data_IF_748788435649
#
_entry.id   IF_748788435649
#
_cell.length_a   1.000
_cell.length_b   1.000
_cell.length_c   1.000
_cell.angle_alpha   90.00
_cell.angle_beta   90.00
_cell.angle_gamma   90.00
#
_symmetry.space_group_name_H-M   'P 1'
#
loop_
_entity.id
_entity.type
_entity.pdbx_description
1 polymer ?
#
# COMPACT_ATOMS: atom_id res chain seq x y z
N UNK A 1 27.89 46.77 -76.55
CA UNK A 1 29.08 47.77 -75.58
C UNK A 1 28.32 47.40 -74.40
N UNK A 2 28.86 46.76 -73.17
CA UNK A 2 30.37 46.98 -72.52
C UNK A 2 30.35 48.15 -71.64
N UNK A 3 30.68 47.65 -70.40
CA UNK A 3 30.49 48.61 -69.27
C UNK A 3 31.96 49.61 -68.90
N UNK A 4 31.56 50.63 -68.14
CA UNK A 4 32.38 49.99 -66.82
C UNK A 4 31.70 50.41 -65.89
N UNK A 5 32.15 49.73 -64.14
CA UNK A 5 33.83 49.60 -63.57
C UNK A 5 33.22 51.18 -62.86
N UNK A 6 33.97 51.45 -61.73
CA UNK A 6 34.35 50.86 -60.75
C UNK A 6 34.25 51.70 -59.42
N UNK A 7 33.90 51.11 -58.15
CA UNK A 7 34.53 51.00 -57.05
C UNK A 7 34.35 51.93 -56.16
N UNK A 8 34.79 51.42 -54.74
CA UNK A 8 34.95 51.85 -53.53
C UNK A 8 34.40 53.19 -53.12
N UNK A 9 33.58 52.43 -52.14
CA UNK A 9 33.15 52.75 -50.57
C UNK A 9 32.74 51.28 -50.02
N UNK A 10 33.90 50.97 -50.23
CA UNK A 10 34.41 50.32 -48.10
C UNK A 10 33.26 50.52 -47.27
N UNK A 11 33.56 49.21 -46.23
CA UNK A 11 33.03 49.25 -45.25
C UNK A 11 31.69 49.00 -44.70
N UNK A 12 31.77 48.10 -44.23
CA UNK A 12 30.41 47.66 -43.31
C UNK A 12 29.33 47.15 -43.19
N UNK A 13 28.85 46.15 -43.60
CA UNK A 13 27.97 45.15 -43.09
C UNK A 13 28.64 43.95 -43.45
N UNK A 14 29.60 43.11 -43.37
CA UNK A 14 29.48 41.82 -42.65
C UNK A 14 28.12 41.25 -41.33
N UNK A 15 27.70 40.51 -42.43
CA UNK A 15 26.69 39.77 -41.02
C UNK A 15 25.81 38.90 -42.01
N UNK A 16 25.50 38.44 -43.65
CA UNK A 16 24.98 37.87 -44.39
C UNK A 16 25.24 36.87 -45.13
N UNK A 17 26.16 36.09 -44.98
CA UNK A 17 26.83 34.81 -45.56
C UNK A 17 27.48 33.88 -44.59
N UNK A 18 26.74 32.72 -43.51
CA UNK A 18 27.28 31.51 -43.53
C UNK A 18 26.64 30.41 -43.03
N UNK A 19 26.13 29.38 -44.34
CA UNK A 19 25.99 28.09 -43.66
C UNK A 19 24.36 27.22 -42.91
N UNK A 20 24.23 27.32 -43.86
CA UNK A 20 23.30 25.75 -43.94
C UNK A 20 24.07 24.62 -43.04
N UNK A 21 23.63 24.29 -42.47
CA UNK A 21 24.07 22.72 -41.44
C UNK A 21 23.31 22.31 -41.03
N UNK A 22 22.58 20.92 -41.80
CA UNK A 22 21.95 19.49 -41.32
C UNK A 22 21.30 19.46 -40.06
N UNK A 23 19.94 19.23 -40.27
CA UNK A 23 19.42 18.22 -39.12
C UNK A 23 19.58 17.21 -37.85
N UNK A 24 19.29 17.13 -36.73
CA UNK A 24 19.82 16.00 -36.22
C UNK A 24 18.73 16.14 -35.28
N UNK A 25 17.73 14.98 -35.24
CA UNK A 25 17.04 14.95 -33.88
C UNK A 25 17.70 14.37 -32.49
N UNK A 26 17.45 15.30 -31.61
CA UNK A 26 17.64 14.63 -30.57
C UNK A 26 17.00 13.40 -30.00
N UNK A 27 17.65 11.97 -30.01
CA UNK A 27 17.26 10.90 -29.71
C UNK A 27 17.48 11.20 -28.08
N UNK A 28 15.82 11.23 -27.48
CA UNK A 28 15.95 10.66 -26.19
C UNK A 28 16.08 9.64 -26.23
N UNK A 29 16.98 8.97 -25.17
CA UNK A 29 17.31 7.60 -24.91
C UNK A 29 16.00 7.42 -23.91
N UNK A 30 14.91 6.52 -23.83
CA UNK A 30 14.16 5.93 -23.59
C UNK A 30 14.76 5.64 -22.42
N UNK A 31 14.28 5.69 -21.19
CA UNK A 31 14.65 5.29 -20.11
C UNK A 31 14.44 3.83 -19.48
N UNK A 32 15.50 3.30 -20.00
CA UNK A 32 15.72 1.65 -20.02
C UNK A 32 15.31 1.14 -18.53
N UNK A 33 13.54 0.43 -18.47
CA UNK A 33 13.57 0.05 -16.56
C UNK A 33 14.76 -1.02 -16.56
N UNK A 34 15.51 -1.00 -16.03
CA UNK A 34 16.18 -1.79 -14.78
C UNK A 34 15.41 -2.73 -14.80
N UNK A 35 15.21 -4.02 -15.45
CA UNK A 35 14.80 -5.12 -15.02
C UNK A 35 16.10 -6.01 -13.36
N UNK A 36 15.24 -5.67 -12.93
CA UNK A 36 15.82 -5.98 -11.41
C UNK A 36 16.24 -6.98 -11.17
N UNK A 37 17.23 -8.09 -11.34
CA UNK A 37 16.94 -9.20 -11.23
C UNK A 37 16.12 -10.22 -10.56
N UNK A 38 15.27 -11.13 -10.67
CA UNK A 38 14.01 -12.01 -10.06
C UNK A 38 14.88 -12.88 -8.92
N UNK A 39 14.96 -12.52 -8.03
CA UNK A 39 15.87 -13.00 -6.85
C UNK A 39 14.68 -14.60 -6.78
N UNK A 40 15.70 -15.76 -6.24
CA UNK A 40 15.66 -16.81 -6.56
C UNK A 40 14.17 -17.00 -5.29
N UNK A 41 13.23 -17.74 -5.75
CA UNK A 41 11.94 -18.19 -4.74
C UNK A 41 12.64 -18.63 -3.59
N UNK A 42 12.89 -18.10 -2.64
CA UNK A 42 12.95 -18.14 -0.85
C UNK A 42 12.06 -19.52 -0.57
N UNK A 43 13.48 -20.43 -0.05
CA UNK A 43 12.27 -21.74 0.15
C UNK A 43 11.41 -21.88 1.51
N UNK A 44 10.53 -22.51 1.50
CA UNK A 44 8.87 -22.40 1.63
C UNK A 44 9.21 -22.53 3.05
N UNK A 45 8.84 -21.80 3.73
CA UNK A 45 8.98 -21.54 5.61
C UNK A 45 7.60 -21.73 6.06
N UNK A 46 6.98 -22.31 5.10
CA UNK A 46 5.20 -22.45 6.06
C UNK A 46 5.65 -23.55 6.67
N UNK A 47 5.08 -23.42 7.77
CA UNK A 47 4.93 -24.99 8.83
C UNK A 47 3.38 -24.75 8.66
N UNK A 48 2.46 -25.94 9.43
CA UNK A 48 0.86 -25.61 9.64
C UNK A 48 0.67 -25.45 10.93
N UNK A 49 -0.34 -24.55 11.48
CA UNK A 49 -0.42 -24.50 12.80
C UNK A 49 -1.02 -25.67 13.92
N UNK A 50 -1.74 -26.65 12.70
CA UNK A 50 -2.27 -28.01 13.33
C UNK A 50 -1.61 -28.99 12.55
N UNK A 51 -2.02 -30.07 13.49
CA UNK A 51 -1.76 -31.28 13.11
C UNK A 51 -2.20 -32.14 11.53
N UNK A 52 -1.19 -32.85 10.89
CA UNK A 52 -1.38 -33.09 9.20
C UNK A 52 -2.68 -33.58 8.70
N UNK A 53 -3.12 -34.39 9.60
CA UNK A 53 -4.25 -35.50 9.05
C UNK A 53 -5.48 -35.34 9.77
N UNK A 54 -6.96 -34.98 9.44
CA UNK A 54 -8.02 -35.07 9.99
C UNK A 54 -8.59 -36.34 9.92
N UNK A 55 -8.84 -36.92 10.58
CA UNK A 55 -10.30 -38.26 10.67
C UNK A 55 -11.36 -38.22 9.20
N UNK A 56 -11.94 -39.20 8.61
CA UNK A 56 -13.13 -39.13 7.88
C UNK A 56 -14.25 -38.35 8.96
N UNK A 57 -14.97 -37.13 8.48
CA UNK A 57 -15.48 -36.58 9.30
C UNK A 57 -15.49 -35.71 10.27
N UNK A 58 -13.81 -35.33 10.26
CA UNK A 58 -13.54 -33.81 11.39
C UNK A 58 -12.99 -32.86 9.84
N UNK A 59 -13.31 -31.47 10.76
CA UNK A 59 -12.53 -30.73 10.15
C UNK A 59 -10.73 -30.08 10.05
N UNK A 60 -10.29 -29.40 8.83
CA UNK A 60 -9.32 -29.24 8.98
C UNK A 60 -8.53 -28.06 9.03
N UNK A 61 -7.82 -27.80 9.85
CA UNK A 61 -6.82 -25.96 9.67
C UNK A 61 -5.96 -25.56 8.56
N UNK A 62 -6.40 -25.26 7.80
CA UNK A 62 -5.33 -24.32 6.88
C UNK A 62 -4.97 -23.28 7.09
N UNK A 63 -4.56 -22.88 8.60
CA UNK A 63 -3.31 -22.36 8.96
C UNK A 63 -1.93 -22.39 8.76
N UNK A 64 -1.40 -21.29 8.12
CA UNK A 64 0.08 -21.40 8.59
C UNK A 64 1.36 -20.55 9.17
N UNK A 65 1.87 -21.14 9.57
CA UNK A 65 2.94 -20.26 10.06
C UNK A 65 3.96 -19.61 9.42
N UNK A 66 5.14 -18.61 9.62
CA UNK A 66 6.33 -18.94 9.31
C UNK A 66 7.51 -19.14 10.19
N UNK A 67 7.95 -20.43 9.92
CA UNK A 67 8.96 -20.96 11.11
C UNK A 67 10.32 -20.69 10.97
N UNK A 68 10.74 -19.66 10.14
CA UNK A 68 11.70 -18.79 10.37
C UNK A 68 11.71 -17.63 10.53
N UNK A 69 10.41 -16.87 11.09
CA UNK A 69 10.51 -15.58 11.52
C UNK A 69 11.04 -15.56 13.44
N UNK A 70 12.01 -15.35 13.02
CA UNK A 70 13.21 -14.81 13.92
C UNK A 70 12.17 -13.63 14.69
N UNK A 71 12.12 -13.56 15.86
CA UNK A 71 11.08 -12.38 16.30
C UNK A 71 10.82 -10.78 15.47
N UNK A 72 9.74 -10.33 15.17
CA UNK A 72 9.83 -9.63 14.56
C UNK A 72 11.11 -7.66 15.29
N UNK A 73 11.54 -7.19 14.21
CA UNK A 73 12.15 -6.09 14.97
C UNK A 73 11.40 -5.21 15.08
N UNK A 74 11.33 -4.53 16.19
CA UNK A 74 10.30 -3.61 16.29
C UNK A 74 10.62 -2.38 15.44
N UNK A 75 9.77 -2.44 14.32
CA UNK A 75 9.87 -1.23 13.33
C UNK A 75 9.69 -0.10 13.88
N UNK A 76 9.63 1.37 13.95
CA UNK A 76 9.17 2.71 14.30
C UNK A 76 8.14 2.65 13.03
N UNK A 77 7.97 2.12 11.98
CA UNK A 77 6.42 1.84 11.23
C UNK A 77 5.95 0.52 10.88
N UNK A 78 4.92 0.07 10.74
CA UNK A 78 4.34 -1.24 10.29
C UNK A 78 5.35 -1.83 9.27
N UNK A 79 5.37 -2.87 9.19
CA UNK A 79 6.16 -2.98 7.70
C UNK A 79 5.29 -4.16 7.32
N UNK A 80 5.10 -3.82 6.42
CA UNK A 80 3.94 -4.37 5.01
C UNK A 80 3.15 -3.65 4.69
N UNK A 81 2.24 -3.74 4.39
CA UNK A 81 0.58 -3.05 3.24
C UNK A 81 0.20 -2.39 4.26
N UNK A 82 0.07 -0.94 4.35
CA UNK A 82 -1.10 0.03 5.26
C UNK A 82 -2.29 -0.03 4.00
N UNK A 83 -3.65 0.46 4.33
CA UNK A 83 -4.61 0.28 3.78
C UNK A 83 -4.37 1.31 2.78
N UNK A 84 -3.81 2.02 2.59
CA UNK A 84 -3.61 3.15 1.15
C UNK A 84 -2.98 2.09 0.21
N UNK A 85 -1.99 1.15 0.44
CA UNK A 85 -1.47 0.34 -0.11
C UNK A 85 -2.26 -0.42 -1.00
N UNK A 86 -3.28 -1.22 -0.01
CA UNK A 86 -4.13 -2.18 -0.02
C UNK A 86 -5.62 -1.35 -0.87
N UNK A 87 -5.84 -0.17 -0.61
CA UNK A 87 -6.54 0.93 -1.74
C UNK A 87 -5.90 1.02 -3.35
N UNK A 88 -4.91 1.11 -3.44
CA UNK A 88 -4.01 1.45 -4.92
C UNK A 88 -3.85 -0.24 -5.81
N UNK A 89 -4.02 -1.06 -4.58
CA UNK A 89 -3.60 -2.59 -5.49
C UNK A 89 -4.73 -3.11 -5.71
N UNK A 90 -6.00 -2.62 -5.22
CA UNK A 90 -6.95 -3.29 -5.72
C UNK A 90 -8.08 -2.44 -5.97
N UNK A 91 -7.77 -0.91 -6.74
CA UNK A 91 -8.34 -0.04 -7.34
C UNK A 91 -9.72 0.72 -6.64
N UNK A 92 -9.81 0.40 -4.77
CA UNK A 92 -10.53 0.22 -4.40
C UNK A 92 -11.34 2.15 -4.39
N UNK A 93 -13.02 2.39 -4.70
CA UNK A 93 -13.22 3.26 -4.63
C UNK A 93 -13.25 4.20 -3.59
N UNK A 94 -12.10 4.73 -3.05
CA UNK A 94 -11.58 5.34 -1.76
C UNK A 94 -12.22 6.83 -1.48
N UNK A 95 -12.79 7.72 -3.32
CA UNK A 95 -13.12 8.66 -3.08
C UNK A 95 -15.13 8.64 -2.51
N UNK A 96 -15.49 7.21 -2.60
CA UNK A 96 -17.10 7.16 -1.95
C UNK A 96 -16.80 6.61 -1.01
N UNK A 97 -15.67 5.50 -0.43
CA UNK A 97 -15.13 5.05 1.00
C UNK A 97 -16.04 4.32 1.76
N UNK A 98 -17.47 4.17 0.98
CA UNK A 98 -18.63 2.97 1.58
C UNK A 98 -19.45 4.10 2.88
N UNK A 99 -18.83 5.23 2.37
CA UNK A 99 -20.16 6.85 3.56
C UNK A 99 -21.50 5.99 2.76
N UNK A 100 -21.84 5.98 4.40
CA UNK A 100 -23.40 5.61 4.53
C UNK A 100 -23.44 4.38 4.57
N UNK A 101 -22.46 3.61 4.56
CA UNK A 101 -23.13 2.12 4.98
C UNK A 101 -22.46 1.53 6.29
N UNK A 102 -22.81 0.88 6.75
CA UNK A 102 -22.14 -0.02 7.97
C UNK A 102 -21.59 -1.42 7.73
N UNK A 103 -20.63 -1.15 8.55
CA UNK A 103 -20.12 -2.81 8.28
C UNK A 103 -19.81 -3.61 9.58
N UNK A 104 -20.50 -4.87 10.13
CA UNK A 104 -20.82 -5.43 11.24
C UNK A 104 -19.36 -6.31 10.94
N UNK A 105 -18.64 -6.71 11.90
CA UNK A 105 -18.05 -8.02 12.23
C UNK A 105 -18.35 -8.67 13.39
N UNK A 106 -18.24 -9.80 13.76
CA UNK A 106 -18.74 -10.62 14.73
C UNK A 106 -17.64 -11.78 15.13
N UNK A 107 -17.54 -10.84 16.53
CA UNK A 107 -16.72 -11.59 17.45
C UNK A 107 -17.10 -12.80 17.72
N UNK A 108 -16.77 -13.83 18.60
CA UNK A 108 -17.18 -15.00 19.27
C UNK A 108 -17.06 -14.49 20.87
N UNK A 109 -16.60 -13.62 21.32
CA UNK A 109 -16.46 -12.96 22.48
C UNK A 109 -16.23 -11.77 22.99
N UNK A 110 -16.20 -10.97 23.89
CA UNK A 110 -15.91 -9.68 24.05
C UNK A 110 -14.80 -9.50 23.81
N UNK A 111 -14.45 -8.31 23.29
CA UNK A 111 -13.17 -7.32 23.12
C UNK A 111 -13.21 -5.90 23.39
N UNK A 112 -12.82 -6.04 25.04
CA UNK A 112 -13.13 -4.56 25.33
C UNK A 112 -12.44 -3.39 24.99
N UNK A 113 -10.91 -4.11 24.36
CA UNK A 113 -10.29 -2.82 23.57
C UNK A 113 -10.14 -2.52 22.10
N UNK A 114 -11.43 -3.21 21.79
CA UNK A 114 -11.77 -2.83 19.68
C UNK A 114 -11.61 -1.23 19.76
N UNK A 115 -11.88 -0.27 20.37
CA UNK A 115 -12.19 0.98 20.18
C UNK A 115 -10.73 1.70 19.82
N UNK A 116 -9.52 1.31 21.50
CA UNK A 116 -8.78 1.82 21.55
C UNK A 116 -7.76 1.32 20.42
N UNK A 117 -7.80 0.00 20.05
CA UNK A 117 -7.02 -0.92 19.23
C UNK A 117 -7.34 -0.31 17.54
N UNK A 118 -8.44 0.05 17.67
CA UNK A 118 -8.79 1.03 16.10
C UNK A 118 -8.40 2.38 16.63
N UNK A 119 -8.10 2.87 17.15
CA UNK A 119 -8.27 3.97 17.44
C UNK A 119 -6.21 4.32 17.05
N UNK A 120 -5.63 3.70 17.61
CA UNK A 120 -4.22 3.06 17.34
C UNK A 120 -4.00 2.97 15.69
N UNK A 121 -4.70 2.09 14.96
CA UNK A 121 -4.59 1.93 13.74
C UNK A 121 -4.83 3.29 12.97
N UNK A 122 -6.00 3.87 13.17
CA UNK A 122 -6.33 5.16 12.34
C UNK A 122 -5.32 6.02 12.73
N UNK A 123 -4.82 6.72 13.67
CA UNK A 123 -4.02 7.18 14.31
C UNK A 123 -2.63 6.95 13.32
N UNK A 124 -2.10 5.87 13.28
CA UNK A 124 -0.86 5.48 12.37
C UNK A 124 -0.99 5.78 11.19
N UNK A 125 -2.15 5.66 10.49
CA UNK A 125 -2.47 5.67 9.14
C UNK A 125 -3.20 7.01 8.53
N UNK A 126 -2.90 8.13 9.78
CA UNK A 126 -3.78 9.30 9.06
C UNK A 126 -5.71 8.99 8.83
N UNK A 127 -6.25 7.87 9.54
CA UNK A 127 -7.75 7.96 9.14
C UNK A 127 -8.69 9.15 10.23
N UNK A 128 -9.50 9.37 9.98
CA UNK A 128 -10.47 9.92 11.10
C UNK A 128 -11.02 8.82 12.21
N UNK A 129 -11.31 9.60 13.38
CA UNK A 129 -11.03 8.63 14.81
C UNK A 129 -12.92 7.54 14.05
N UNK A 130 -12.89 6.50 14.53
CA UNK A 130 -14.28 6.28 14.67
C UNK A 130 -13.88 5.58 16.30
N UNK A 131 -15.39 5.95 16.92
CA UNK A 131 -15.44 5.98 18.42
C UNK A 131 -16.59 5.86 18.95
N UNK A 132 -17.39 5.65 20.09
CA UNK A 132 -18.54 5.30 20.34
C UNK A 132 -18.84 7.16 20.85
N UNK A 133 -18.09 8.07 21.15
CA UNK A 133 -18.45 9.24 21.21
C UNK A 133 -18.88 9.82 19.72
N UNK A 134 -18.26 9.68 18.69
CA UNK A 134 -18.69 10.19 17.33
C UNK A 134 -19.63 9.56 17.13
N UNK A 135 -19.82 8.39 17.10
CA UNK A 135 -21.13 7.08 16.70
C UNK A 135 -20.54 6.80 15.27
N UNK A 136 -19.16 6.71 15.08
CA UNK A 136 -18.81 5.62 13.74
C UNK A 136 -18.25 4.57 14.83
N UNK A 137 -18.28 4.03 16.33
CA UNK A 137 -18.33 2.47 15.94
C UNK A 137 -19.40 2.37 17.59
N UNK A 138 -19.77 0.71 16.85
CA UNK A 138 -21.26 0.77 18.47
C UNK A 138 -20.71 -1.32 18.18
N UNK A 139 -20.80 -1.19 19.34
CA UNK A 139 -20.82 -2.59 20.05
C UNK A 139 -22.00 -3.73 20.69
N UNK A 140 -22.06 -4.78 19.79
CA UNK A 140 -23.79 -5.21 20.61
C UNK A 140 -23.39 -5.92 20.66
N UNK A 141 -23.89 -7.29 21.61
CA UNK A 141 -24.14 -8.55 21.37
C UNK A 141 -24.88 -9.27 20.46
N UNK A 142 -25.11 -11.04 20.55
CA UNK A 142 -25.81 -11.37 19.98
C UNK A 142 -27.18 -10.95 19.26
N UNK A 143 -27.62 -10.45 20.42
CA UNK A 143 -28.90 -9.95 20.94
C UNK A 143 -29.00 -8.59 20.65
N UNK A 144 -28.35 -7.30 19.71
CA UNK A 144 -28.43 -6.30 19.81
C UNK A 144 -28.20 -5.46 21.76
N UNK A 145 -28.07 -6.33 22.40
CA UNK A 145 -27.78 -5.75 23.58
C UNK A 145 -26.18 -5.44 23.96
N UNK A 146 -26.15 -5.29 25.16
CA UNK A 146 -24.44 -4.82 26.24
C UNK A 146 -24.21 -6.40 27.04
N UNK A 147 -24.83 -7.92 26.98
CA UNK A 147 -24.54 -8.39 27.62
C UNK A 147 -23.19 -9.46 26.99
N UNK A 148 -22.44 -8.88 26.91
CA UNK A 148 -21.06 -9.29 26.28
C UNK A 148 -20.76 -10.58 26.82
N UNK A 149 -20.47 -11.58 25.77
CA UNK A 149 -19.78 -12.91 26.36
C UNK A 149 -18.84 -12.96 27.20
N UNK A 150 -18.05 -13.87 27.83
CA UNK A 150 -16.67 -13.58 28.34
C UNK A 150 -15.41 -13.10 27.41
N UNK A 151 -14.35 -12.36 27.89
CA UNK A 151 -13.05 -13.00 27.47
C UNK A 151 -12.74 -13.92 27.00
N UNK A 152 -12.17 -13.94 25.54
CA UNK A 152 -11.07 -15.60 25.41
C UNK A 152 -9.55 -15.25 25.16
N UNK A 153 -8.31 -15.25 26.33
CA UNK A 153 -7.34 -15.53 26.34
C UNK A 153 -6.45 -16.18 25.73
N UNK A 154 -7.16 -17.47 25.16
CA UNK A 154 -6.64 -18.65 24.36
C UNK A 154 -6.05 -18.03 22.68
N UNK A 155 -6.77 -17.25 21.86
CA UNK A 155 -6.87 -16.96 20.94
C UNK A 155 -6.97 -15.55 20.71
N UNK A 156 -7.45 -15.05 21.75
CA UNK A 156 -7.71 -13.14 21.49
C UNK A 156 -6.19 -12.96 22.71
N UNK A 157 -5.08 -12.68 21.73
CA UNK A 157 -3.29 -12.67 21.97
C UNK A 157 -3.51 -11.23 22.97
N UNK A 158 -3.37 -11.25 24.05
CA UNK A 158 -2.82 -10.16 25.27
C UNK A 158 -2.86 -8.73 24.08
N UNK A 159 -4.19 -8.28 24.65
CA UNK A 159 -4.74 -7.13 23.52
C UNK A 159 -3.39 -5.75 24.60
N UNK A 160 -2.05 -6.08 24.64
CA UNK A 160 -1.25 -4.67 25.16
C UNK A 160 -0.29 -4.77 24.12
N UNK A 161 -0.81 -3.84 23.40
CA UNK A 161 0.58 -3.34 22.25
C UNK A 161 0.52 -1.87 22.57
#
# INVERSE_FOLDING_TARGET
MSFPRAAFRILLTFLLAMVAFAIAPAAQAAPTKATAPSAPPAPATGRRACPETPKPGEVTCFALFRADAHGFARAAVPQGYGPADLASAYELPTATGGDGMTVAIVDAYDTPGAEAEMGVYRAQFGLPPCTVANGCFTRVDQRGGQDFPGQNTGWQGPSSW
#
